data_IF_001411625614
#
_entry.id   IF_001411625614
#
_cell.length_a   1.000
_cell.length_b   1.000
_cell.length_c   1.000
_cell.angle_alpha   90.00
_cell.angle_beta   90.00
_cell.angle_gamma   90.00
#
_symmetry.space_group_name_H-M   'P 1'
#
loop_
_entity.id
_entity.type
_entity.pdbx_description
1 polymer ?
#
# COMPACT_ATOMS: atom_id res chain seq x y z
N UNK A 1 -4.40 17.64 33.20
CA UNK A 1 -3.45 16.86 33.84
C UNK A 1 -2.76 16.24 31.99
N UNK A 2 -2.01 17.06 32.30
CA UNK A 2 -1.00 16.30 30.60
C UNK A 2 0.39 15.85 30.96
N UNK A 3 -0.19 14.81 30.31
CA UNK A 3 0.81 13.73 29.96
C UNK A 3 1.66 13.66 28.90
N UNK A 4 3.01 14.18 29.63
CA UNK A 4 3.59 14.11 28.11
C UNK A 4 4.32 12.90 27.94
N UNK A 5 4.12 12.88 26.93
CA UNK A 5 5.28 11.84 26.30
C UNK A 5 6.99 11.14 26.17
N UNK A 6 7.10 10.47 27.04
CA UNK A 6 8.44 10.56 27.48
C UNK A 6 9.91 10.32 26.92
N UNK A 7 9.47 9.86 25.40
CA UNK A 7 10.53 8.86 24.59
C UNK A 7 10.94 9.69 23.11
N UNK A 8 10.91 10.89 23.45
CA UNK A 8 11.68 11.90 22.49
C UNK A 8 13.17 12.04 22.72
N UNK A 9 13.84 11.40 23.71
CA UNK A 9 15.22 12.19 24.06
C UNK A 9 15.92 11.12 23.79
N UNK A 10 15.41 9.87 23.24
CA UNK A 10 16.91 8.85 22.67
C UNK A 10 17.16 8.77 21.48
N UNK A 11 16.45 9.63 20.21
CA UNK A 11 17.04 9.65 19.26
C UNK A 11 18.02 10.85 18.75
N UNK A 12 17.95 12.23 19.38
CA UNK A 12 19.14 12.78 19.65
C UNK A 12 20.47 12.90 19.67
N UNK A 13 20.75 11.64 20.42
CA UNK A 13 21.98 10.68 20.57
C UNK A 13 22.46 9.76 18.97
N UNK A 14 21.83 9.35 18.81
CA UNK A 14 22.01 8.76 17.51
C UNK A 14 22.35 9.65 16.64
N UNK A 15 21.92 10.41 16.32
CA UNK A 15 22.31 11.59 15.51
C UNK A 15 23.64 12.48 15.34
N UNK A 16 24.31 11.95 16.76
CA UNK A 16 25.01 13.21 17.06
C UNK A 16 26.71 12.08 16.84
N UNK A 17 26.45 11.32 17.03
CA UNK A 17 27.72 10.24 16.28
C UNK A 17 27.99 9.64 14.91
N UNK A 18 27.02 9.95 14.08
CA UNK A 18 27.62 10.35 12.60
C UNK A 18 28.09 11.27 12.31
N UNK A 19 28.21 12.14 13.05
CA UNK A 19 28.84 13.34 12.88
C UNK A 19 30.67 13.31 12.88
N UNK A 20 30.76 12.40 13.44
CA UNK A 20 32.78 11.94 13.82
C UNK A 20 33.18 11.06 12.86
N UNK A 21 32.77 10.72 12.06
CA UNK A 21 33.59 10.24 10.78
C UNK A 21 34.20 10.62 9.79
N UNK A 22 35.13 11.55 9.68
CA UNK A 22 35.52 12.10 8.51
C UNK A 22 35.86 11.39 7.76
N UNK A 23 36.54 11.79 5.98
CA UNK A 23 35.50 11.61 4.87
C UNK A 23 36.53 10.96 3.57
N UNK A 24 36.30 10.14 3.30
CA UNK A 24 37.16 9.26 2.32
C UNK A 24 36.42 8.42 1.78
N UNK A 25 35.07 8.50 0.96
CA UNK A 25 34.27 7.85 0.24
C UNK A 25 34.22 8.56 -1.06
N UNK A 26 34.94 8.89 -1.77
CA UNK A 26 34.56 9.64 -3.24
C UNK A 26 34.32 8.63 -4.46
N UNK A 27 32.95 8.96 -4.22
CA UNK A 27 31.91 8.17 -5.01
C UNK A 27 32.20 9.23 -6.21
N UNK A 28 32.18 8.34 -7.82
CA UNK A 28 32.94 8.86 -8.85
C UNK A 28 31.66 9.70 -9.20
N UNK A 29 31.99 10.87 -10.04
CA UNK A 29 30.77 12.26 -10.15
C UNK A 29 29.81 11.07 -11.05
N UNK A 30 29.04 10.87 -10.88
CA UNK A 30 27.78 10.26 -11.88
C UNK A 30 27.23 11.49 -11.52
N UNK A 31 26.64 11.74 -13.24
CA UNK A 31 25.44 12.38 -13.48
C UNK A 31 24.36 12.82 -12.68
N UNK A 32 24.35 13.98 -12.50
CA UNK A 32 22.89 14.85 -11.50
C UNK A 32 21.29 13.67 -12.17
N UNK A 33 20.99 13.20 -10.93
CA UNK A 33 19.62 12.36 -10.89
C UNK A 33 18.99 13.42 -11.97
N UNK A 34 18.43 13.20 -13.38
CA UNK A 34 17.62 13.64 -14.21
C UNK A 34 16.34 13.28 -13.56
N UNK A 35 16.28 14.79 -13.10
CA UNK A 35 14.29 14.93 -12.76
C UNK A 35 13.71 14.46 -13.72
N UNK A 36 12.55 14.21 -13.28
CA UNK A 36 11.28 13.96 -13.74
C UNK A 36 10.70 15.28 -14.01
N UNK A 37 11.17 16.13 -14.91
CA UNK A 37 10.67 17.13 -15.66
C UNK A 37 9.01 16.76 -16.08
N UNK A 38 8.19 15.84 -15.25
CA UNK A 38 6.77 15.64 -15.69
C UNK A 38 5.74 16.65 -14.77
N UNK A 39 6.00 17.91 -15.87
CA UNK A 39 4.68 18.29 -15.44
C UNK A 39 3.41 17.89 -16.14
N UNK A 40 2.48 17.75 -15.27
CA UNK A 40 0.90 17.01 -15.11
C UNK A 40 0.38 17.50 -17.33
N UNK A 41 1.16 18.31 -17.79
CA UNK A 41 0.55 18.58 -19.32
C UNK A 41 1.31 17.80 -19.94
N UNK A 42 1.99 16.79 -19.63
CA UNK A 42 2.63 15.69 -20.32
C UNK A 42 2.34 14.88 -20.86
N UNK A 43 0.84 14.71 -20.03
CA UNK A 43 0.34 13.16 -19.77
C UNK A 43 -0.75 13.28 -21.09
N UNK A 44 -0.39 11.96 -21.28
CA UNK A 44 -1.90 11.56 -22.27
C UNK A 44 -2.79 11.72 -21.47
N UNK A 45 -4.26 12.36 -22.27
CA UNK A 45 -5.48 12.42 -21.78
C UNK A 45 -6.01 11.01 -20.89
N UNK A 46 -5.64 9.52 -21.67
CA UNK A 46 -6.56 8.36 -20.82
C UNK A 46 -5.44 8.36 -19.92
N UNK A 47 -3.89 8.91 -19.57
CA UNK A 47 -3.26 8.38 -18.31
C UNK A 47 -3.49 9.12 -17.57
N UNK A 48 -4.01 10.16 -17.55
CA UNK A 48 -4.47 11.53 -16.24
C UNK A 48 -5.75 11.09 -15.89
N UNK A 49 -6.38 10.60 -16.74
CA UNK A 49 -8.21 9.77 -17.07
C UNK A 49 -7.79 8.54 -15.99
N UNK A 50 -7.16 7.91 -15.88
CA UNK A 50 -6.65 6.60 -15.48
C UNK A 50 -6.37 6.81 -13.93
N UNK A 51 -5.42 7.58 -13.96
CA UNK A 51 -4.87 8.26 -12.40
C UNK A 51 -5.86 9.34 -11.58
N UNK A 52 -6.25 9.59 -12.05
CA UNK A 52 -7.77 10.22 -11.22
C UNK A 52 -8.58 9.06 -10.72
N UNK A 53 -9.00 8.12 -11.92
CA UNK A 53 -9.80 7.29 -11.46
C UNK A 53 -9.12 5.59 -10.20
N UNK A 54 -8.32 5.84 -10.38
CA UNK A 54 -7.14 5.32 -9.72
C UNK A 54 -7.21 6.13 -8.22
N UNK A 55 -7.22 7.43 -7.97
CA UNK A 55 -7.22 8.28 -6.58
C UNK A 55 -8.91 7.89 -6.15
N UNK A 56 -9.83 8.07 -6.60
CA UNK A 56 -11.04 7.31 -6.21
C UNK A 56 -11.37 5.96 -5.57
N UNK A 57 -10.15 5.33 -5.91
CA UNK A 57 -10.38 3.58 -5.92
C UNK A 57 -9.86 3.39 -3.94
N UNK A 58 -10.10 4.32 -2.74
CA UNK A 58 -9.91 4.46 -1.57
C UNK A 58 -10.89 3.54 -1.13
N UNK A 59 -11.00 2.99 0.24
CA UNK A 59 -11.45 2.13 1.13
C UNK A 59 -11.59 2.91 2.40
N UNK A 60 -12.77 2.57 2.93
CA UNK A 60 -13.04 3.51 4.05
C UNK A 60 -12.94 2.34 5.22
N UNK A 61 -12.05 2.93 6.35
CA UNK A 61 -11.72 2.07 7.68
C UNK A 61 -12.54 1.10 7.71
N UNK A 62 -13.99 1.48 8.25
CA UNK A 62 -15.27 0.17 7.97
C UNK A 62 -14.88 -0.74 7.23
N UNK A 63 -14.80 -0.68 5.84
CA UNK A 63 -14.96 -1.06 4.88
C UNK A 63 -13.66 -2.40 4.91
N UNK A 64 -12.30 -1.52 5.17
CA UNK A 64 -11.30 -2.73 5.80
C UNK A 64 -11.08 -3.51 6.80
N UNK A 65 -11.85 -3.13 7.72
CA UNK A 65 -12.36 -4.02 8.85
C UNK A 65 -13.37 -4.99 8.82
N UNK A 66 -14.60 -4.55 7.93
CA UNK A 66 -15.77 -5.64 7.45
C UNK A 66 -14.60 -6.70 6.55
N UNK A 67 -13.82 -6.23 5.70
CA UNK A 67 -13.30 -7.40 5.20
C UNK A 67 -12.69 -8.31 5.86
N UNK A 68 -11.66 -7.91 7.24
CA UNK A 68 -11.12 -8.57 7.85
C UNK A 68 -11.63 -9.64 8.72
N UNK A 69 -12.70 -9.02 9.00
CA UNK A 69 -13.54 -10.01 9.89
C UNK A 69 -14.07 -10.62 9.15
N UNK A 70 -14.68 -10.36 7.81
CA UNK A 70 -15.75 -11.31 7.24
C UNK A 70 -14.97 -11.57 5.68
N UNK A 71 -15.05 -11.41 4.70
CA UNK A 71 -14.57 -11.81 3.57
C UNK A 71 -13.08 -12.46 3.55
N UNK A 72 -12.27 -12.62 4.16
CA UNK A 72 -10.96 -13.08 4.78
C UNK A 72 -11.36 -14.70 6.02
N UNK A 73 -12.04 -14.09 6.28
CA UNK A 73 -12.63 -15.74 7.39
C UNK A 73 -13.38 -16.40 7.03
N UNK A 74 -14.07 -16.23 5.64
CA UNK A 74 -15.29 -17.04 4.92
C UNK A 74 -14.71 -17.35 3.55
N UNK A 75 -12.95 -17.47 3.73
CA UNK A 75 -12.51 -18.74 2.62
C UNK A 75 -12.50 -20.09 3.29
N UNK A 76 -13.24 -20.94 3.10
CA UNK A 76 -13.70 -21.94 3.74
C UNK A 76 -11.63 -23.16 3.31
N UNK A 77 -11.29 -22.74 1.67
CA UNK A 77 -10.02 -23.32 1.70
C UNK A 77 -8.84 -22.51 2.10
N UNK A 78 -9.02 -21.50 2.74
CA UNK A 78 -7.65 -20.15 3.23
C UNK A 78 -8.03 -20.22 4.65
N UNK A 79 -7.72 -20.53 5.26
CA UNK A 79 -7.56 -20.51 6.93
C UNK A 79 -6.06 -19.62 7.37
N UNK A 80 -6.76 -17.97 7.30
CA UNK A 80 -5.91 -17.44 7.32
C UNK A 80 -5.11 -17.28 8.75
N UNK A 81 -3.75 -17.36 8.80
CA UNK A 81 -3.30 -17.17 9.87
C UNK A 81 -2.13 -16.09 10.01
N UNK A 82 -2.67 -14.53 11.07
CA UNK A 82 -2.43 -13.41 11.38
C UNK A 82 -0.45 -13.27 11.45
N UNK A 83 0.18 -14.74 11.84
CA UNK A 83 1.58 -14.16 12.15
C UNK A 83 1.90 -14.51 10.92
N UNK A 84 1.88 -15.26 9.92
CA UNK A 84 2.68 -15.98 8.99
C UNK A 84 1.86 -15.83 7.47
N UNK A 85 0.48 -15.18 6.88
CA UNK A 85 0.22 -14.81 5.82
C UNK A 85 0.70 -13.55 5.81
N UNK A 86 1.08 -13.37 4.41
CA UNK A 86 1.80 -12.25 4.40
C UNK A 86 0.64 -11.44 3.24
N UNK A 87 0.55 -10.03 2.85
CA UNK A 87 -0.50 -9.11 2.06
C UNK A 87 -0.70 -9.66 0.42
N UNK A 88 0.82 -10.43 0.55
CA UNK A 88 0.25 -11.38 -1.40
C UNK A 88 -0.44 -12.41 -1.10
N UNK A 89 -0.17 -13.28 0.31
CA UNK A 89 -1.03 -14.69 0.07
C UNK A 89 -2.48 -14.26 0.87
N UNK A 90 -2.89 -12.66 1.25
CA UNK A 90 -4.38 -12.56 0.89
C UNK A 90 -4.71 -11.95 -0.30
N UNK A 91 -3.89 -11.29 -1.24
CA UNK A 91 -4.51 -11.13 -2.66
C UNK A 91 -4.65 -12.59 -3.36
N UNK A 92 -3.77 -13.03 -3.44
CA UNK A 92 -3.91 -14.45 -4.06
C UNK A 92 -5.39 -15.31 -3.74
N UNK A 93 -5.56 -15.55 -2.32
CA UNK A 93 -6.31 -16.82 -1.85
C UNK A 93 -7.42 -15.92 -1.38
N UNK A 94 -7.50 -14.40 -1.28
CA UNK A 94 -8.69 -13.76 -0.72
C UNK A 94 -9.52 -12.69 -2.26
N UNK A 95 -8.56 -11.86 -2.22
CA UNK A 95 -9.01 -10.53 -2.91
C UNK A 95 -9.16 -11.38 -4.75
N UNK A 96 -8.26 -11.73 -5.14
CA UNK A 96 -8.38 -12.41 -6.29
C UNK A 96 -9.81 -13.09 -6.77
N UNK A 97 -9.60 -14.18 -5.85
CA UNK A 97 -10.70 -15.05 -6.11
C UNK A 97 -12.33 -14.21 -5.93
N UNK A 98 -12.14 -13.71 -5.00
CA UNK A 98 -13.67 -13.05 -4.24
C UNK A 98 -13.63 -11.72 -5.69
N UNK A 99 -13.28 -11.39 -6.20
CA UNK A 99 -13.14 -10.21 -7.35
C UNK A 99 -13.14 -10.76 -8.62
N UNK A 100 -13.36 -12.45 -9.50
CA UNK A 100 -13.24 -12.75 -10.05
C UNK A 100 -14.09 -12.47 -11.30
N UNK A 101 -15.64 -12.59 -10.42
CA UNK A 101 -16.61 -12.94 -11.36
C UNK A 101 -16.83 -11.12 -11.98
N UNK A 102 -16.16 -10.34 -11.13
CA UNK A 102 -16.11 -9.07 -12.23
C UNK A 102 -14.73 -8.39 -12.66
N UNK A 103 -13.89 -8.95 -12.16
CA UNK A 103 -12.58 -8.92 -12.71
C UNK A 103 -12.13 -7.46 -12.52
N UNK A 104 -12.43 -7.24 -11.62
CA UNK A 104 -12.21 -5.82 -11.32
C UNK A 104 -10.82 -5.73 -9.69
N UNK A 105 -10.28 -4.40 -9.40
CA UNK A 105 -10.13 -4.35 -8.17
C UNK A 105 -10.95 -4.56 -6.80
N UNK A 106 -10.77 -4.27 -5.56
CA UNK A 106 -11.39 -5.08 -4.52
C UNK A 106 -12.63 -3.30 -3.82
N UNK A 107 -11.62 -2.27 -4.43
CA UNK A 107 -11.77 -1.11 -3.91
C UNK A 107 -13.50 -0.55 -5.05
N UNK A 108 -13.63 -1.57 -6.02
CA UNK A 108 -14.53 -0.76 -7.17
C UNK A 108 -15.05 -2.13 -7.55
N UNK A 109 -15.49 -3.06 -6.65
CA UNK A 109 -16.03 -4.73 -6.67
C UNK A 109 -17.60 -4.55 -5.70
N UNK A 110 -18.56 -5.16 -6.14
CA UNK A 110 -19.57 -5.18 -5.52
C UNK A 110 -19.18 -5.48 -3.63
N UNK A 111 -18.17 -5.86 -3.07
CA UNK A 111 -17.84 -6.84 -2.12
C UNK A 111 -17.23 -5.54 -1.39
N UNK A 112 -16.93 -3.70 -1.74
CA UNK A 112 -16.58 -2.62 -1.16
C UNK A 112 -18.16 -2.28 -0.71
N UNK A 113 -18.66 -2.55 0.15
CA UNK A 113 -19.63 -2.28 0.90
C UNK A 113 -20.30 -0.76 0.68
N UNK A 114 -18.89 0.01 1.41
CA UNK A 114 -19.13 1.51 1.10
C UNK A 114 -18.91 2.25 -0.42
N UNK A 115 -18.59 1.40 -1.24
CA UNK A 115 -18.04 1.55 -2.86
C UNK A 115 -16.58 2.39 -2.52
N UNK A 116 -15.93 2.68 -3.78
CA UNK A 116 -15.16 3.45 -3.69
C UNK A 116 -15.50 4.70 -3.47
N UNK A 117 -13.66 5.34 -2.54
CA UNK A 117 -14.32 6.95 -2.12
C UNK A 117 -12.66 7.43 -2.68
N UNK A 118 -12.47 8.72 -2.86
CA UNK A 118 -11.81 9.17 -2.86
C UNK A 118 -10.33 9.28 -1.51
N UNK A 119 -9.18 8.69 -1.55
CA UNK A 119 -8.82 8.82 -0.48
C UNK A 119 -8.20 9.90 -0.14
N UNK A 120 -8.20 9.89 1.33
CA UNK A 120 -7.41 11.34 2.17
C UNK A 120 -6.08 10.52 2.74
N UNK A 121 -6.00 9.07 3.02
CA UNK A 121 -4.45 8.70 2.83
C UNK A 121 -4.17 7.82 1.71
N UNK A 122 -2.65 7.97 1.33
CA UNK A 122 -2.12 7.02 0.59
C UNK A 122 -0.99 6.34 2.05
N UNK A 123 -1.33 4.49 1.56
CA UNK A 123 -0.24 3.98 2.66
C UNK A 123 0.44 3.83 1.57
N UNK A 124 1.84 3.62 1.54
CA UNK A 124 3.04 3.18 1.17
C UNK A 124 3.42 1.52 2.23
N UNK A 125 3.22 0.37 1.50
CA UNK A 125 3.53 -0.55 2.20
C UNK A 125 4.44 -1.69 1.61
N UNK A 126 4.38 -2.78 1.73
CA UNK A 126 5.40 -3.97 1.08
C UNK A 126 4.54 -5.17 0.82
N UNK A 127 4.25 -6.32 0.26
CA UNK A 127 3.53 -7.22 0.03
C UNK A 127 4.34 -8.54 0.56
N UNK A 128 5.36 -8.43 0.91
CA UNK A 128 5.95 -8.95 1.79
C UNK A 128 5.71 -9.26 2.94
N UNK A 129 5.34 -8.30 3.56
CA UNK A 129 4.58 -7.91 4.68
C UNK A 129 3.27 -8.19 5.56
N UNK A 130 3.66 -9.10 6.78
CA UNK A 130 2.26 -9.56 6.97
C UNK A 130 1.16 -8.55 7.19
N UNK A 131 -0.44 -9.08 6.78
CA UNK A 131 -1.13 -8.77 6.15
C UNK A 131 -1.94 -7.89 7.78
N UNK A 132 -2.10 -8.46 8.68
CA UNK A 132 -2.59 -7.99 9.48
C UNK A 132 -1.35 -6.71 10.25
N UNK A 133 -0.31 -6.70 9.82
CA UNK A 133 0.52 -5.59 9.94
C UNK A 133 0.68 -4.37 9.16
N UNK A 134 0.19 -4.42 8.17
CA UNK A 134 -0.73 -3.65 7.20
C UNK A 134 -1.69 -2.96 7.77
N UNK A 135 -3.01 -3.91 7.87
CA UNK A 135 -3.94 -3.49 8.67
C UNK A 135 -3.79 -2.15 10.62
N UNK A 136 -2.94 -3.05 11.18
CA UNK A 136 -2.69 -2.43 12.31
C UNK A 136 -2.59 -1.22 12.22
N UNK A 137 -1.04 -0.91 10.95
CA UNK A 137 -0.80 0.24 10.83
C UNK A 137 -1.64 1.51 10.54
N UNK A 138 -2.92 1.14 9.67
CA UNK A 138 -4.09 1.61 9.60
C UNK A 138 -4.36 2.11 10.32
N UNK A 139 -5.07 1.08 11.16
CA UNK A 139 -5.65 1.36 12.25
C UNK A 139 -5.13 2.29 13.40
N UNK A 140 -3.88 2.38 13.62
CA UNK A 140 -2.80 2.61 14.47
C UNK A 140 -2.53 4.11 13.69
N UNK A 141 -2.64 4.56 12.94
CA UNK A 141 -2.75 6.23 12.15
C UNK A 141 -4.49 6.25 12.18
N UNK A 142 -5.07 5.92 12.14
CA UNK A 142 -6.64 6.53 12.19
C UNK A 142 -6.46 7.24 13.84
N UNK A 143 -6.41 6.30 15.15
CA UNK A 143 -6.24 6.33 16.07
C UNK A 143 -5.12 7.57 16.63
N UNK A 144 -4.31 7.73 15.67
CA UNK A 144 -3.27 8.26 16.15
C UNK A 144 -1.89 8.24 16.83
N UNK A 145 -1.84 7.44 16.97
CA UNK A 145 -1.05 6.31 17.78
C UNK A 145 0.40 6.15 17.09
N UNK A 146 1.52 6.31 17.95
CA UNK A 146 2.66 6.18 17.22
C UNK A 146 3.34 4.65 16.57
N UNK A 147 2.60 3.77 17.41
CA UNK A 147 2.79 2.59 17.09
C UNK A 147 1.62 1.79 17.11
N UNK A 148 1.86 0.40 16.05
CA UNK A 148 0.37 -0.11 15.22
C UNK A 148 0.09 -1.54 16.64
N UNK A 149 1.15 -1.73 17.55
CA UNK A 149 1.37 -2.49 18.21
C UNK A 149 -0.01 -3.14 19.29
N UNK A 150 -0.73 -1.79 20.09
CA UNK A 150 -2.03 -2.59 20.25
C UNK A 150 -3.00 -2.62 19.10
N UNK A 151 -2.78 -2.30 17.95
CA UNK A 151 -3.80 -2.47 17.33
C UNK A 151 -3.74 -3.91 16.40
N UNK A 152 -2.12 -4.09 16.28
CA UNK A 152 -2.07 -6.10 16.36
C UNK A 152 -2.68 -6.56 17.32
N UNK A 153 -2.60 -6.29 18.38
CA UNK A 153 -2.97 -7.16 19.65
C UNK A 153 -4.49 -7.06 19.24
N UNK A 154 -4.99 -6.21 19.35
CA UNK A 154 -6.94 -6.28 18.82
C UNK A 154 -7.60 -6.42 17.72
N UNK A 155 -6.45 -6.67 16.89
CA UNK A 155 -7.08 -7.49 15.66
C UNK A 155 -6.78 -8.82 15.41
N UNK A 156 -6.61 -9.34 16.70
CA UNK A 156 -6.34 -10.88 16.99
C UNK A 156 -7.58 -11.56 18.07
N UNK A 157 -7.64 -10.57 19.35
CA UNK A 157 -8.11 -10.48 20.53
C UNK A 157 -9.54 -10.03 20.60
N UNK A 158 -9.65 -9.07 20.21
CA UNK A 158 -11.17 -8.10 20.32
C UNK A 158 -10.90 -6.89 19.37
N UNK A 159 -11.58 -7.41 18.03
CA UNK A 159 -11.96 -6.39 16.63
C UNK A 159 -13.15 -5.77 17.33
N UNK A 160 -14.15 -6.12 18.18
CA UNK A 160 -14.84 -4.91 18.30
C UNK A 160 -14.51 -4.32 19.38
N UNK A 161 -13.68 -4.12 20.31
CA UNK A 161 -13.19 -3.15 20.66
C UNK A 161 -12.89 -2.02 19.97
N UNK A 162 -11.48 -2.44 18.70
CA UNK A 162 -11.26 -1.51 17.81
C UNK A 162 -12.03 -0.86 16.94
N UNK A 163 -13.36 -1.23 17.22
CA UNK A 163 -14.27 -0.80 16.17
C UNK A 163 -15.28 -0.01 16.78
N UNK A 164 -15.14 0.00 18.20
CA UNK A 164 -15.75 0.89 19.20
C UNK A 164 -14.47 2.01 19.73
N UNK A 165 -13.50 1.81 20.00
CA UNK A 165 -12.28 2.66 19.34
C UNK A 165 -12.42 3.93 18.75
N UNK A 166 -12.59 3.39 17.25
CA UNK A 166 -12.50 4.23 16.42
C UNK A 166 -13.85 5.08 15.72
N UNK A 167 -15.13 4.31 16.12
CA UNK A 167 -16.65 4.74 16.47
C UNK A 167 -16.48 6.16 17.57
N UNK A 168 -16.12 5.97 18.44
CA UNK A 168 -15.94 6.94 19.27
C UNK A 168 -14.85 8.22 18.78
N UNK A 169 -13.74 7.68 18.44
CA UNK A 169 -13.23 8.63 17.65
C UNK A 169 -13.55 9.23 16.11
N UNK A 170 -14.16 8.96 15.66
CA UNK A 170 -15.39 9.23 14.56
C UNK A 170 -14.20 8.85 13.52
N UNK A 171 -13.34 7.89 13.22
CA UNK A 171 -12.30 7.58 12.05
C UNK A 171 -12.81 6.71 11.06
N UNK A 172 -13.62 6.10 12.03
CA UNK A 172 -14.68 4.83 10.99
C UNK A 172 -14.72 5.30 9.28
N UNK A 173 -14.60 6.55 8.92
CA UNK A 173 -14.74 6.77 7.64
C UNK A 173 -13.69 7.44 7.02
N UNK A 174 -12.70 7.39 7.59
CA UNK A 174 -11.46 7.72 7.17
C UNK A 174 -11.09 6.84 6.03
N UNK A 175 -11.08 7.34 4.27
CA UNK A 175 -10.53 6.88 3.79
C UNK A 175 -8.90 6.41 3.07
N UNK A 176 -8.54 5.50 3.02
CA UNK A 176 -7.52 4.84 2.43
C UNK A 176 -6.61 4.28 0.99
N UNK A 177 -6.26 4.72 0.71
CA UNK A 177 -5.75 4.33 -0.70
C UNK A 177 -4.85 2.68 -0.59
N UNK A 178 -4.68 1.63 -0.79
CA UNK A 178 -3.81 0.51 -0.09
C UNK A 178 -4.18 -0.10 -1.21
N UNK A 179 -2.46 -0.25 -2.26
CA UNK A 179 -2.51 -1.10 -3.61
C UNK A 179 -3.15 -2.20 -3.35
N UNK A 180 -3.00 -3.08 -2.59
CA UNK A 180 -3.46 -4.10 -2.39
C UNK A 180 -4.84 -4.48 -2.97
N UNK A 181 -5.68 -3.39 -2.63
CA UNK A 181 -7.38 -3.50 -2.44
C UNK A 181 -7.41 -2.35 -4.04
N UNK A 182 -6.97 -1.63 -3.93
CA UNK A 182 -7.14 -0.72 -4.98
C UNK A 182 -6.60 -0.59 -6.58
N UNK A 183 -5.47 -1.39 -6.86
CA UNK A 183 -5.04 -1.91 -8.19
C UNK A 183 -5.72 -3.55 -8.69
N UNK A 184 -6.37 -3.51 -9.74
CA UNK A 184 -6.81 -4.27 -10.46
C UNK A 184 -6.11 -5.49 -10.82
N UNK A 185 -5.97 -6.76 -9.41
CA UNK A 185 -5.14 -7.91 -9.65
C UNK A 185 -5.30 -8.49 -11.20
N UNK A 186 -6.50 -8.69 -11.65
CA UNK A 186 -6.64 -9.51 -13.03
C UNK A 186 -6.13 -8.94 -14.28
N UNK A 187 -5.50 -7.21 -14.21
CA UNK A 187 -4.91 -6.96 -15.24
C UNK A 187 -3.10 -6.83 -15.05
N UNK A 188 -2.88 -7.65 -14.61
CA UNK A 188 -1.48 -7.61 -13.59
C UNK A 188 -0.93 -9.44 -13.57
N UNK A 189 -1.30 -9.86 -12.48
CA UNK A 189 -0.77 -11.26 -12.00
C UNK A 189 -1.75 -12.50 -12.03
N UNK A 190 -2.45 -12.35 -12.47
CA UNK A 190 -3.93 -13.31 -13.23
C UNK A 190 -3.00 -14.22 -13.96
N UNK A 191 -3.54 -15.69 -14.14
CA UNK A 191 -3.32 -16.73 -14.88
C UNK A 191 -1.84 -17.34 -14.67
N UNK A 192 -0.77 -16.90 -13.68
CA UNK A 192 0.63 -17.13 -13.77
C UNK A 192 0.60 -16.98 -12.09
N UNK A 193 1.55 -17.98 -11.59
CA UNK A 193 1.96 -17.85 -10.20
C UNK A 193 3.04 -18.92 -10.67
N UNK A 194 4.45 -18.38 -11.09
CA UNK A 194 5.52 -19.12 -10.78
C UNK A 194 6.22 -19.54 -9.63
N UNK A 195 6.02 -18.71 -8.40
CA UNK A 195 6.70 -18.66 -6.89
C UNK A 195 5.86 -18.46 -5.89
N UNK A 196 5.10 -18.03 -5.57
CA UNK A 196 4.12 -17.74 -4.61
C UNK A 196 3.56 -18.59 -3.76
N UNK A 197 4.15 -19.07 -2.87
CA UNK A 197 3.64 -20.28 -1.94
C UNK A 197 2.89 -19.90 -1.10
N UNK A 198 1.72 -20.59 -0.61
CA UNK A 198 1.63 -20.99 0.80
C UNK A 198 2.40 -20.65 2.40
N UNK A 199 2.64 -20.03 3.33
CA UNK A 199 3.57 -20.41 4.10
C UNK A 199 3.76 -21.29 5.04
N UNK A 200 2.32 -21.76 5.05
CA UNK A 200 1.83 -23.07 6.19
C UNK A 200 2.08 -24.31 5.41
N UNK A 201 1.84 -24.24 4.09
CA UNK A 201 1.55 -25.30 3.20
C UNK A 201 2.62 -25.74 2.44
N UNK A 202 3.05 -24.89 2.02
CA UNK A 202 4.55 -25.08 0.73
C UNK A 202 3.47 -25.07 -0.80
N UNK A 203 2.48 -25.35 -0.94
CA UNK A 203 1.56 -25.18 -2.05
C UNK A 203 1.44 -23.92 -2.70
N UNK A 204 1.77 -24.37 -4.07
CA UNK A 204 1.90 -22.66 -4.84
C UNK A 204 -0.06 -22.70 -4.61
N UNK A 205 0.14 -20.82 -4.83
CA UNK A 205 -1.27 -20.26 -5.06
C UNK A 205 -1.53 -20.85 -6.25
N UNK A 206 -3.33 -20.78 -5.60
CA UNK A 206 -4.03 -20.90 -6.97
C UNK A 206 -3.36 -20.07 -8.54
N UNK A 207 -3.92 -20.25 -9.68
CA UNK A 207 -4.23 -19.19 -10.74
C UNK A 207 -5.63 -18.82 -10.64
N UNK A 208 -5.74 -17.83 -11.00
CA UNK A 208 -7.34 -17.39 -11.37
C UNK A 208 -7.62 -17.32 -12.83
N UNK A 209 -8.66 -17.71 -13.61
CA UNK A 209 -8.92 -18.53 -14.52
C UNK A 209 -9.85 -17.33 -15.37
N UNK A 210 -10.04 -16.68 -15.06
CA UNK A 210 -10.85 -15.07 -15.55
C UNK A 210 -10.15 -14.89 -17.23
N UNK A 211 -10.95 -14.05 -17.45
CA UNK A 211 -11.20 -13.47 -19.23
C UNK A 211 -9.64 -12.08 -19.22
N UNK A 212 -9.52 -11.63 -18.30
CA UNK A 212 -9.09 -10.39 -18.48
C UNK A 212 -7.01 -10.33 -18.63
N UNK A 213 -6.80 -10.31 -19.84
CA UNK A 213 -4.88 -10.47 -20.20
C UNK A 213 -4.38 -9.36 -19.17
N UNK A 214 -3.17 -10.14 -18.63
CA UNK A 214 -2.42 -9.48 -17.86
C UNK A 214 -1.66 -8.67 -19.34
N UNK A 215 -1.48 -7.15 -18.80
CA UNK A 215 -0.55 -6.41 -19.34
C UNK A 215 0.24 -6.74 -19.24
N UNK A 216 1.09 -7.36 -20.30
CA UNK A 216 2.92 -7.51 -20.53
C UNK A 216 3.52 -6.98 -21.12
N UNK A 217 4.65 -6.50 -21.10
CA UNK A 217 5.95 -5.91 -21.70
C UNK A 217 6.43 -6.27 -22.43
N UNK A 218 6.61 -6.31 -24.04
CA UNK A 218 7.31 -7.59 -24.61
C UNK A 218 8.74 -7.30 -24.04
N UNK A 219 9.23 -6.41 -23.46
CA UNK A 219 10.43 -7.02 -22.83
C UNK A 219 10.80 -6.58 -21.13
N UNK A 220 10.25 -6.66 -20.33
CA UNK A 220 9.97 -6.95 -19.00
C UNK A 220 10.87 -5.58 -18.43
N UNK A 221 11.22 -4.59 -19.32
CA UNK A 221 11.52 -3.37 -18.83
C UNK A 221 10.30 -2.33 -18.54
N UNK A 222 10.64 -1.74 -17.39
CA UNK A 222 10.18 -0.67 -16.97
C UNK A 222 10.07 0.53 -18.48
N UNK A 223 9.32 0.90 -18.68
CA UNK A 223 8.47 1.87 -20.27
C UNK A 223 8.46 3.20 -19.51
N UNK A 224 9.92 3.47 -20.33
CA UNK A 224 10.57 4.98 -19.97
C UNK A 224 10.03 5.58 -21.54
N UNK A 225 9.82 4.84 -22.73
CA UNK A 225 9.49 4.83 -24.04
C UNK A 225 8.50 4.66 -24.67
N UNK A 226 8.19 5.94 -25.31
CA UNK A 226 6.72 5.96 -25.89
C UNK A 226 6.62 5.30 -27.42
N UNK A 227 6.72 4.26 -27.92
CA UNK A 227 6.95 3.81 -28.73
C UNK A 227 6.91 2.01 -29.07
N UNK A 228 5.36 1.52 -29.12
CA UNK A 228 5.11 0.88 -30.11
C UNK A 228 4.04 0.24 -30.00
N UNK A 229 2.72 0.63 -30.64
CA UNK A 229 1.30 -0.19 -31.46
C UNK A 229 0.69 -0.29 -30.47
N UNK A 230 0.47 -0.35 -28.71
CA UNK A 230 -0.32 -1.01 -28.12
C UNK A 230 -0.62 0.31 -26.72
N UNK A 231 -0.24 1.59 -27.44
CA UNK A 231 -0.73 2.84 -26.42
C UNK A 231 -1.84 2.88 -25.88
N UNK A 232 -2.71 2.06 -25.95
CA UNK A 232 -4.65 1.41 -25.34
C UNK A 232 -3.70 0.69 -23.88
N UNK A 233 -3.60 -0.26 -24.48
CA UNK A 233 -3.46 -1.14 -22.91
C UNK A 233 -2.71 -0.63 -21.91
N UNK A 234 -1.56 0.21 -22.09
CA UNK A 234 -0.64 0.41 -21.20
C UNK A 234 -0.89 1.92 -20.26
N UNK A 235 -2.07 2.81 -21.12
CA UNK A 235 -2.68 3.35 -20.77
C UNK A 235 -3.64 3.17 -19.46
N UNK A 236 -4.19 2.37 -19.58
CA UNK A 236 -5.57 1.71 -19.20
C UNK A 236 -5.00 0.88 -17.96
N UNK A 237 -3.65 0.46 -17.87
CA UNK A 237 -3.05 -0.43 -16.84
C UNK A 237 -3.19 0.38 -15.63
N UNK A 238 -3.10 -0.04 -14.13
CA UNK A 238 -3.62 0.76 -13.10
C UNK A 238 -1.33 0.39 -12.82
N UNK A 239 -0.97 -0.32 -13.68
CA UNK A 239 0.25 -0.40 -13.20
C UNK A 239 1.66 0.86 -13.29
N UNK A 240 2.51 1.33 -13.22
CA UNK A 240 3.27 2.21 -13.20
C UNK A 240 2.96 3.73 -12.92
N UNK A 241 1.50 3.57 -12.05
CA UNK A 241 0.84 5.10 -12.00
C UNK A 241 0.74 5.72 -10.53
N UNK A 242 1.41 4.94 -9.49
CA UNK A 242 1.71 5.20 -8.48
C UNK A 242 1.85 6.42 -8.09
N UNK A 243 3.40 6.90 -8.68
CA UNK A 243 4.14 7.99 -8.26
C UNK A 243 2.99 9.57 -8.75
N UNK A 244 2.55 9.50 -10.19
CA UNK A 244 1.42 10.22 -10.63
C UNK A 244 0.37 10.21 -9.66
N UNK A 245 -0.20 9.30 -9.22
CA UNK A 245 -1.35 9.29 -8.30
C UNK A 245 -0.90 10.05 -6.93
N UNK A 246 0.22 9.74 -6.36
CA UNK A 246 1.04 10.60 -5.43
C UNK A 246 0.65 12.18 -5.94
N UNK A 247 1.36 12.29 -7.22
CA UNK A 247 1.09 14.02 -7.48
C UNK A 247 -0.26 14.34 -7.69
N UNK A 248 -1.14 14.11 -8.18
CA UNK A 248 -2.64 14.21 -7.98
C UNK A 248 -3.14 13.65 -6.74
N UNK A 249 -3.15 13.09 -5.84
CA UNK A 249 -3.75 13.12 -4.66
C UNK A 249 -3.61 14.60 -3.67
N UNK A 250 -1.66 14.54 -4.01
CA UNK A 250 -1.51 15.92 -3.34
C UNK A 250 -1.66 17.34 -4.19
N UNK A 251 -1.81 17.34 -4.87
CA UNK A 251 -2.10 18.41 -6.01
C UNK A 251 -3.91 18.62 -5.99
N UNK A 252 -4.50 17.86 -5.85
CA UNK A 252 -6.09 17.94 -5.71
C UNK A 252 -6.88 17.09 -4.28
N UNK A 253 -6.09 17.77 -3.43
CA UNK A 253 -6.61 17.18 -2.28
C UNK A 253 -5.57 17.41 -0.94
N UNK A 254 -5.99 17.64 0.42
CA UNK A 254 -5.29 17.40 1.26
C UNK A 254 -4.46 16.25 1.60
N UNK A 255 -4.25 15.34 0.61
CA UNK A 255 -3.95 13.88 0.82
C UNK A 255 -2.64 13.85 2.01
N UNK A 256 -2.63 12.93 3.12
CA UNK A 256 -1.21 12.50 3.41
C UNK A 256 -1.09 11.42 3.38
N UNK A 257 0.28 11.11 3.57
CA UNK A 257 0.98 9.27 3.36
C UNK A 257 1.24 8.77 4.58
N UNK A 258 0.62 7.66 5.05
CA UNK A 258 1.06 6.51 5.49
C UNK A 258 2.47 5.72 5.00
N UNK A 259 2.95 5.37 5.63
CA UNK A 259 4.12 4.23 5.62
C UNK A 259 4.01 3.02 6.63
N UNK A 260 3.89 1.86 6.13
CA UNK A 260 3.74 1.25 7.23
C UNK A 260 4.90 0.25 7.09
N UNK A 261 5.50 0.25 7.86
CA UNK A 261 6.84 -0.38 8.31
C UNK A 261 6.39 -1.80 9.00
N UNK A 262 7.19 -2.44 8.76
CA UNK A 262 7.39 -4.30 9.39
C UNK A 262 8.65 -4.01 9.67
N UNK A 263 9.36 -4.94 11.12
CA UNK A 263 10.54 -5.25 11.74
C UNK A 263 11.25 -5.38 10.67
N UNK A 264 11.41 -6.25 9.80
CA UNK A 264 12.51 -6.41 8.48
C UNK A 264 12.82 -4.92 7.94
N UNK A 265 12.06 -3.92 8.19
CA UNK A 265 12.42 -2.91 7.47
C UNK A 265 12.46 -3.57 6.07
N UNK A 266 12.27 -4.13 5.28
CA UNK A 266 12.20 -4.64 4.37
C UNK A 266 11.45 -3.86 2.87
N UNK A 267 10.68 -3.05 3.41
CA UNK A 267 10.00 -1.56 2.53
C UNK A 267 10.68 -0.79 1.79
N UNK A 268 12.36 -0.52 2.31
CA UNK A 268 13.01 0.11 2.34
C UNK A 268 13.89 -0.45 1.37
N UNK A 269 13.63 -1.50 0.68
CA UNK A 269 14.45 -2.55 -0.03
C UNK A 269 13.55 -2.76 -1.48
N UNK A 270 12.25 -2.07 -1.14
CA UNK A 270 11.51 -2.16 -2.59
C UNK A 270 11.55 -0.70 -3.09
N UNK A 271 12.05 -0.50 -4.48
CA UNK A 271 12.40 0.81 -5.29
C UNK A 271 11.24 1.86 -5.14
N UNK A 272 9.60 0.87 -5.60
CA UNK A 272 8.89 1.55 -5.59
C UNK A 272 8.05 2.40 -4.55
N UNK A 273 8.76 1.57 -3.23
CA UNK A 273 8.45 2.35 -2.08
C UNK A 273 9.17 3.31 -1.62
N UNK A 274 10.12 3.35 -1.95
CA UNK A 274 11.11 4.27 -1.84
C UNK A 274 10.61 5.26 -2.31
N UNK A 275 10.53 5.37 -3.98
CA UNK A 275 10.16 6.00 -4.72
C UNK A 275 9.02 6.93 -4.45
N UNK A 276 7.89 6.30 -4.19
CA UNK A 276 6.62 6.96 -3.53
C UNK A 276 6.75 7.81 -1.90
N UNK A 277 7.99 7.35 -1.76
CA UNK A 277 7.97 8.23 0.07
C UNK A 277 8.64 9.29 -0.42
N UNK A 278 9.89 9.65 -1.37
CA UNK A 278 10.33 10.74 -2.21
C UNK A 278 9.53 11.74 -2.41
N UNK A 279 8.72 11.00 -3.66
CA UNK A 279 7.55 11.77 -4.77
C UNK A 279 6.55 12.62 -2.99
N UNK A 280 6.13 12.08 -2.27
CA UNK A 280 5.22 12.53 -1.54
C UNK A 280 5.98 13.74 -0.61
N UNK A 281 7.37 13.10 -0.09
CA UNK A 281 7.94 14.52 0.93
C UNK A 281 8.27 15.40 -0.53
N UNK A 282 8.86 15.42 -1.95
CA UNK A 282 9.00 16.59 -2.85
C UNK A 282 7.58 16.97 -2.81
N UNK A 283 6.50 16.80 -2.71
CA UNK A 283 5.03 17.37 -2.69
C UNK A 283 4.41 17.90 -1.83
N UNK A 284 5.49 17.66 -0.50
CA UNK A 284 5.20 18.06 1.06
C UNK A 284 3.87 17.77 1.54
N UNK A 285 3.50 16.53 0.73
CA UNK A 285 2.59 15.83 1.80
C UNK A 285 2.83 15.47 3.21
N UNK A 286 1.85 15.71 3.96
CA UNK A 286 1.90 15.17 5.89
C UNK A 286 2.65 13.59 5.34
N UNK A 287 3.56 13.29 5.95
CA UNK A 287 4.01 11.95 5.95
C UNK A 287 4.15 11.44 7.82
N UNK A 288 3.46 10.44 7.97
CA UNK A 288 3.78 9.63 9.06
C UNK A 288 3.98 8.11 8.81
N UNK A 289 4.71 7.49 9.74
CA UNK A 289 5.60 6.61 10.00
C UNK A 289 5.33 5.57 10.91
N UNK A 290 4.40 4.40 10.66
CA UNK A 290 3.85 3.45 11.31
C UNK A 290 4.94 2.30 11.85
N UNK A 291 5.54 2.21 12.70
CA UNK A 291 6.19 0.81 13.15
C UNK A 291 5.25 -0.26 14.46
N UNK A 292 6.84 -1.44 14.16
CA UNK A 292 6.25 -1.98 15.28
C UNK A 292 7.20 -1.73 16.53
N UNK A 293 6.18 -1.32 17.65
CA UNK A 293 7.06 -0.77 18.87
C UNK A 293 7.61 -2.27 19.39
N UNK A 294 8.99 -2.24 19.58
CA UNK A 294 9.79 -3.68 20.29
C UNK A 294 9.06 -3.06 21.89
N UNK A 295 8.13 -4.47 22.59
CA UNK A 295 8.06 -3.70 24.06
C UNK A 295 9.11 -3.50 24.25
N UNK A 296 9.25 -2.78 25.41
CA UNK A 296 10.09 -2.39 26.53
C UNK A 296 10.26 -3.30 27.19
#
# INVERSE_FOLDING_TARGET
MQLVCCSCQAVTGCLQRAKRAGPDLRFPAGHPPRSPKQSSAAWSPSWKAKVQELSLRGMTLRSLLAFYQEDLQANLDFQYAPKDHKTRDVVRRVIIPITSAEECSYAVSCHNRDGPRRAHVMVTHNWGNCFKDLLAAVVSDALQECSFQVATKLLEEDVALLYEMLKESCRLDDTYWICAFAVNRHMCICRSNPYDRDPLTNVLHPVCTCHSLNISDADGQSVASETMSSNLLISDSDINKFVHMVYHLASTGGCRQVTAVELSFDLFNRAWCVAEIAEAKRLQMRQSLQLASKRP
#
